data_IF_522333343797
#
_entry.id   IF_522333343797
#
_cell.length_a   1.000
_cell.length_b   1.000
_cell.length_c   1.000
_cell.angle_alpha   90.00
_cell.angle_beta   90.00
_cell.angle_gamma   90.00
#
_symmetry.space_group_name_H-M   'P 1'
#
loop_
_entity.id
_entity.type
_entity.pdbx_description
1 polymer ?
#
# COMPACT_ATOMS: atom_id res chain seq x y z
N UNK A 1 1.75 -7.70 10.63
CA UNK A 1 1.29 -9.02 11.65
C UNK A 1 2.88 -9.29 12.39
N UNK A 2 3.07 -8.22 13.43
CA UNK A 2 4.01 -8.28 13.96
C UNK A 2 5.33 -8.73 13.78
N UNK A 3 5.74 -9.17 12.46
CA UNK A 3 6.69 -9.48 11.98
C UNK A 3 7.43 -8.68 11.47
N UNK A 4 8.89 -8.41 11.63
CA UNK A 4 9.89 -7.09 10.99
C UNK A 4 9.85 -7.67 9.59
N UNK A 5 9.51 -6.74 8.52
CA UNK A 5 9.70 -7.07 6.83
C UNK A 5 10.31 -5.84 6.25
N UNK A 6 11.68 -5.93 5.85
CA UNK A 6 12.58 -5.22 5.31
C UNK A 6 12.84 -5.47 3.92
N UNK A 7 12.01 -5.82 3.34
CA UNK A 7 12.38 -6.42 1.56
C UNK A 7 11.13 -5.59 1.17
N UNK A 8 11.58 -4.20 -0.08
CA UNK A 8 10.77 -4.35 -0.64
C UNK A 8 9.57 -4.98 -1.39
N UNK A 9 9.90 -5.94 -1.84
CA UNK A 9 9.46 -7.27 -2.85
C UNK A 9 8.70 -8.29 -2.34
N UNK A 10 7.98 -8.11 -0.71
CA UNK A 10 7.83 -8.89 0.39
C UNK A 10 5.81 -9.11 -0.39
N UNK A 11 5.05 -9.80 -0.82
CA UNK A 11 4.11 -10.16 -1.12
C UNK A 11 2.99 -10.05 0.69
N UNK A 12 2.23 -8.98 0.09
CA UNK A 12 1.01 -8.72 1.27
C UNK A 12 -0.32 -9.54 0.78
N UNK A 13 -0.82 -9.80 2.03
CA UNK A 13 -2.24 -10.45 1.38
C UNK A 13 -3.27 -10.28 1.82
N UNK A 14 -4.58 -10.33 1.53
CA UNK A 14 -5.81 -9.71 2.04
C UNK A 14 -5.98 -10.60 4.03
N UNK A 15 -5.96 -9.55 4.61
CA UNK A 15 -6.01 -9.69 5.94
C UNK A 15 -4.85 -9.17 6.88
N UNK A 16 -3.98 -8.78 6.41
CA UNK A 16 -2.68 -8.18 6.86
C UNK A 16 -3.03 -7.04 6.95
N UNK A 17 -2.03 -7.08 8.96
CA UNK A 17 -1.94 -5.68 9.29
C UNK A 17 -1.00 -5.47 9.14
N UNK A 18 -0.53 -4.16 8.33
CA UNK A 18 0.70 -3.43 8.21
C UNK A 18 1.35 -2.54 9.28
N UNK A 19 2.16 -2.63 9.90
CA UNK A 19 1.95 -1.32 10.96
C UNK A 19 3.70 -1.20 11.22
N UNK A 20 4.05 0.58 11.68
CA UNK A 20 5.24 1.22 11.65
C UNK A 20 5.86 1.26 12.58
N UNK A 21 7.12 0.65 12.66
CA UNK A 21 7.99 0.35 14.08
C UNK A 21 8.33 1.77 14.35
N UNK A 22 7.94 1.85 15.89
CA UNK A 22 7.68 3.10 16.95
C UNK A 22 8.93 4.31 16.47
N UNK A 23 10.73 3.92 15.95
CA UNK A 23 11.37 5.13 15.88
C UNK A 23 11.10 6.17 14.88
N UNK A 24 10.12 5.20 13.38
CA UNK A 24 9.81 6.48 12.35
C UNK A 24 8.17 7.08 12.35
N UNK A 25 7.56 7.04 13.88
CA UNK A 25 6.47 7.50 14.00
C UNK A 25 6.11 8.95 13.92
N UNK A 26 7.34 9.90 14.26
CA UNK A 26 7.38 11.01 13.97
C UNK A 26 7.86 11.29 12.23
N UNK A 27 8.34 10.89 11.79
CA UNK A 27 8.33 11.30 10.43
C UNK A 27 7.19 10.33 9.38
N UNK A 28 6.73 9.36 9.77
CA UNK A 28 5.26 9.11 9.22
C UNK A 28 4.31 10.04 9.43
N UNK A 29 3.82 10.56 10.59
CA UNK A 29 2.99 11.75 10.84
C UNK A 29 3.41 12.98 9.82
N UNK A 30 4.55 13.24 10.14
CA UNK A 30 4.81 14.77 9.15
C UNK A 30 4.80 14.36 8.21
N UNK A 31 5.13 13.31 7.28
CA UNK A 31 4.78 13.04 5.97
C UNK A 31 3.39 12.50 5.53
N UNK A 32 2.65 12.03 6.26
CA UNK A 32 0.84 12.14 6.08
C UNK A 32 0.35 13.21 6.27
N UNK A 33 0.78 14.43 7.15
CA UNK A 33 -0.04 15.59 6.95
C UNK A 33 0.54 16.33 6.02
N UNK A 34 1.62 16.29 5.11
CA UNK A 34 2.05 16.61 3.75
C UNK A 34 1.39 16.34 2.48
N UNK A 35 0.93 15.08 2.64
CA UNK A 35 0.35 13.77 1.40
C UNK A 35 -1.36 14.51 1.67
N UNK A 36 -1.72 15.89 2.04
CA UNK A 36 -3.37 15.79 1.88
C UNK A 36 -3.69 16.06 0.57
N UNK A 37 -4.41 15.15 0.34
CA UNK A 37 -4.79 15.26 -1.35
C UNK A 37 -5.03 13.90 -1.71
N UNK A 38 -4.16 12.80 -1.38
CA UNK A 38 -4.16 11.12 -1.48
C UNK A 38 -5.31 10.62 -1.22
N UNK A 39 -5.75 9.52 -2.75
CA UNK A 39 -6.81 8.75 -2.75
C UNK A 39 -6.41 7.47 -1.69
N UNK A 40 -6.63 7.13 -0.86
CA UNK A 40 -6.29 5.59 -0.57
C UNK A 40 -7.53 4.94 -1.50
N UNK A 41 -6.63 3.54 -2.26
CA UNK A 41 -7.28 2.76 -2.75
C UNK A 41 -7.98 1.66 -2.14
N UNK A 42 -9.40 1.18 -2.45
CA UNK A 42 -10.22 0.94 -1.85
C UNK A 42 -10.04 -0.78 -1.51
N UNK A 43 -8.92 -1.32 -1.86
CA UNK A 43 -8.07 -2.14 -1.37
C UNK A 43 -7.33 -2.66 0.03
N UNK A 44 -7.17 -1.41 0.91
CA UNK A 44 -6.31 -0.74 1.83
C UNK A 44 -7.23 -0.19 2.40
N UNK A 45 -7.34 -0.44 3.99
CA UNK A 45 -7.91 0.28 4.88
C UNK A 45 -6.91 1.15 5.69
N UNK A 46 -6.36 2.13 5.65
CA UNK A 46 -5.95 2.74 7.07
C UNK A 46 -6.60 3.78 7.28
N UNK A 47 -5.51 3.52 8.93
CA UNK A 47 -5.82 4.32 10.05
C UNK A 47 -5.04 5.21 10.53
N UNK A 48 -5.13 6.61 9.99
CA UNK A 48 -3.95 7.30 10.42
C UNK A 48 -3.54 7.74 11.53
N UNK A 49 -4.34 7.77 12.77
CA UNK A 49 -4.44 7.97 13.91
C UNK A 49 -3.25 6.73 14.64
N UNK A 50 -3.31 5.29 14.49
CA UNK A 50 -3.04 4.69 14.49
C UNK A 50 -1.29 4.08 13.73
N UNK A 51 -1.59 4.55 12.82
CA UNK A 51 -0.39 4.81 11.94
C UNK A 51 -0.34 2.84 11.42
N UNK A 52 -1.80 2.35 10.76
CA UNK A 52 -2.17 1.09 10.74
C UNK A 52 -2.78 1.08 9.28
N UNK A 53 -2.52 0.57 8.99
CA UNK A 53 -3.08 -0.39 7.03
C UNK A 53 -3.06 -1.85 6.97
N UNK A 54 -5.01 -1.51 6.51
CA UNK A 54 -5.05 -3.44 6.65
C UNK A 54 -5.00 -3.82 5.32
N UNK A 55 -4.67 -4.55 4.46
CA UNK A 55 -4.61 -4.99 3.21
C UNK A 55 -6.42 -5.78 3.42
N UNK A 56 -7.47 -5.18 2.48
CA UNK A 56 -8.79 -6.20 2.96
C UNK A 56 -9.31 -6.96 1.33
N UNK A 57 -8.55 -6.29 0.73
CA UNK A 57 -8.82 -7.12 -0.99
C UNK A 57 -7.20 -7.52 -1.35
N UNK A 58 -7.44 -8.12 -2.69
CA UNK A 58 -6.37 -7.77 -3.87
C UNK A 58 -6.73 -6.85 -4.57
N UNK A 59 -6.22 -5.73 -5.24
CA UNK A 59 -5.94 -5.03 -5.96
C UNK A 59 -7.03 -5.16 -7.54
N UNK A 60 -7.90 -4.31 -7.55
CA UNK A 60 -8.37 -4.86 -8.99
C UNK A 60 -7.96 -3.56 -10.08
N UNK A 61 -8.21 -4.03 -11.17
CA UNK A 61 -7.73 -3.20 -12.62
C UNK A 61 -7.94 -2.14 -12.43
N UNK A 62 -9.19 -1.53 -12.48
CA UNK A 62 -9.83 -0.33 -11.88
C UNK A 62 -9.31 0.57 -10.95
N UNK A 63 -8.89 -0.08 -9.64
CA UNK A 63 -8.05 1.04 -8.63
C UNK A 63 -6.69 1.17 -9.27
N UNK A 64 -6.32 1.11 -10.64
CA UNK A 64 -4.73 1.41 -11.15
C UNK A 64 -5.05 2.93 -11.60
N UNK A 65 -4.36 3.82 -11.00
CA UNK A 65 -4.31 5.67 -11.39
C UNK A 65 -4.15 6.12 -12.69
N UNK A 66 -3.39 4.65 -13.66
CA UNK A 66 -2.74 5.24 -14.69
C UNK A 66 -2.88 4.66 -15.33
N UNK A 67 -3.12 4.69 -17.09
CA UNK A 67 -3.64 4.34 -18.16
C UNK A 67 -2.49 3.21 -18.35
N UNK A 68 -2.30 1.96 -18.37
CA UNK A 68 -1.78 1.06 -18.94
C UNK A 68 -2.45 -0.23 -19.63
N UNK A 69 -1.77 -0.19 -20.71
CA UNK A 69 -2.50 -1.66 -22.01
C UNK A 69 -1.56 -2.89 -21.01
N UNK A 70 -1.73 -3.23 -20.26
CA UNK A 70 -1.38 -4.76 -20.11
C UNK A 70 -1.00 -5.57 -21.50
N UNK A 71 -1.58 -5.39 -22.31
CA UNK A 71 -1.59 -6.32 -23.65
C UNK A 71 -0.65 -6.28 -24.04
N UNK A 72 0.42 -5.04 -24.34
CA UNK A 72 1.31 -4.79 -25.24
C UNK A 72 2.65 -5.33 -24.26
N UNK A 73 2.52 -5.67 -22.61
CA UNK A 73 3.77 -6.58 -21.95
C UNK A 73 3.38 -7.69 -22.06
N UNK A 74 2.13 -8.39 -22.56
CA UNK A 74 2.02 -10.27 -22.91
C UNK A 74 2.56 -9.83 -23.90
N UNK A 75 2.46 -9.10 -25.01
CA UNK A 75 2.84 -9.46 -26.24
C UNK A 75 4.45 -9.58 -26.40
N UNK A 76 5.65 -8.58 -25.58
CA UNK A 76 6.58 -7.78 -25.52
C UNK A 76 7.03 -9.60 -25.13
N UNK A 77 6.64 -10.76 -24.33
CA UNK A 77 7.36 -11.60 -23.72
C UNK A 77 6.63 -12.61 -23.81
N UNK A 78 6.41 -12.67 -25.14
CA UNK A 78 5.67 -13.97 -25.90
C UNK A 78 6.94 -14.51 -26.87
#
# INVERSE_FOLDING_TARGET
NGKKVDRPSYPVKPGDLVTLHSRIHKQARENMESMAGHIVPGWIEVNPAELKANIVAPPTHDQIPFDVNTNLIVEFYR
#
